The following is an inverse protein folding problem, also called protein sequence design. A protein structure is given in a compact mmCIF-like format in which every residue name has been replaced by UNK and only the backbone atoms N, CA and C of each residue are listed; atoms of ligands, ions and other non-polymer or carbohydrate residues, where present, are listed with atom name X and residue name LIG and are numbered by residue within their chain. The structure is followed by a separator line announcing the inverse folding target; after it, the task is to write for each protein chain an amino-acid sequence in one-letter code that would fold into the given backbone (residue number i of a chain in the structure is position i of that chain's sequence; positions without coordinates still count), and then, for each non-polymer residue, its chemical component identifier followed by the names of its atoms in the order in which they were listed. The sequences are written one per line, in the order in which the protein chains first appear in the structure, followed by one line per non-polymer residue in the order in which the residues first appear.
data_IF_933945176519
#
_entry.id   IF_933945176519
#
_cell.length_a   1.000
_cell.length_b   1.000
_cell.length_c   1.000
_cell.angle_alpha   90.00
_cell.angle_beta   90.00
_cell.angle_gamma   90.00
#
_symmetry.space_group_name_H-M   'P 1'
#
loop_
_entity.id
_entity.type
_entity.pdbx_description
1 polymer ?
#
# COMPACT_ATOMS: atom_id res chain seq x y z
N UNK A 1 15.77 -1.28 -20.83
CA UNK A 1 15.98 -0.54 -19.05
C UNK A 1 15.47 0.83 -19.20
N UNK A 2 15.22 1.57 -19.68
CA UNK A 2 14.78 3.11 -19.84
C UNK A 2 13.02 2.81 -20.01
N UNK A 3 12.82 2.52 -20.56
CA UNK A 3 11.13 2.20 -21.02
C UNK A 3 9.96 1.91 -19.98
N UNK A 4 10.38 0.61 -18.98
CA UNK A 4 9.81 0.79 -17.87
C UNK A 4 9.93 1.18 -16.85
N UNK A 5 10.63 2.23 -16.99
CA UNK A 5 10.75 3.35 -15.81
C UNK A 5 10.21 4.81 -16.34
N UNK A 6 10.14 5.01 -17.32
CA UNK A 6 9.01 5.93 -17.98
C UNK A 6 7.79 5.50 -18.01
N UNK A 7 7.27 4.16 -18.81
CA UNK A 7 5.59 3.71 -18.34
C UNK A 7 5.39 3.89 -16.80
N UNK A 8 6.38 3.15 -15.94
CA UNK A 8 6.11 3.26 -14.04
C UNK A 8 6.00 4.62 -13.56
N UNK A 9 6.62 5.47 -14.64
CA UNK A 9 6.44 7.10 -13.67
C UNK A 9 4.86 7.69 -14.53
N UNK A 10 4.89 7.30 -15.59
CA UNK A 10 3.56 7.94 -16.83
C UNK A 10 2.68 7.18 -16.17
N UNK A 11 2.29 6.15 -15.72
CA UNK A 11 0.89 5.34 -15.22
C UNK A 11 0.91 6.29 -13.27
N UNK A 12 1.88 6.01 -12.86
CA UNK A 12 2.00 6.98 -11.48
C UNK A 12 1.52 8.32 -11.07
N UNK A 13 1.69 8.98 -12.38
CA UNK A 13 1.45 10.21 -12.73
C UNK A 13 0.25 10.44 -12.80
N UNK A 14 -0.05 9.87 -13.90
CA UNK A 14 -1.24 9.73 -14.61
C UNK A 14 -2.53 9.09 -14.05
N UNK A 15 -2.11 8.49 -12.52
CA UNK A 15 -3.11 8.05 -10.91
C UNK A 15 -3.84 9.51 -10.92
N UNK A 16 -2.76 10.40 -10.77
CA UNK A 16 -3.22 12.08 -9.87
C UNK A 16 -4.06 12.67 -10.79
N UNK A 17 -3.77 12.56 -12.23
CA UNK A 17 -4.41 13.10 -13.26
C UNK A 17 -6.04 12.59 -13.50
N UNK A 18 -6.48 11.49 -13.64
CA UNK A 18 -7.16 10.83 -13.94
C UNK A 18 -8.21 10.18 -12.45
N UNK A 19 -7.39 10.48 -11.23
CA UNK A 19 -8.32 9.69 -10.17
C UNK A 19 -8.45 11.28 -9.00
N UNK A 20 -7.62 12.20 -9.43
CA UNK A 20 -7.77 13.47 -8.81
C UNK A 20 -6.51 13.16 -7.43
N UNK A 21 -5.87 12.28 -7.39
CA UNK A 21 -4.95 11.97 -6.17
C UNK A 21 -3.71 12.62 -6.03
N UNK A 22 -2.94 12.80 -4.96
CA UNK A 22 -1.52 13.26 -4.93
C UNK A 22 -0.75 12.10 -5.14
N UNK A 23 0.03 11.76 -6.03
CA UNK A 23 0.98 11.06 -6.42
C UNK A 23 2.23 10.87 -5.13
N UNK A 24 1.99 12.32 -4.90
CA UNK A 24 3.24 11.82 -3.22
C UNK A 24 2.95 11.56 -2.22
N UNK A 25 1.37 11.76 -1.76
CA UNK A 25 1.16 11.05 -0.90
C UNK A 25 0.60 9.31 -1.40
N UNK A 26 0.27 9.26 -2.50
CA UNK A 26 0.33 7.74 -2.25
C UNK A 26 1.32 7.17 -2.29
N UNK A 27 2.57 7.60 -3.36
CA UNK A 27 4.08 7.08 -3.16
C UNK A 27 4.40 7.00 -1.56
N UNK A 28 4.12 7.99 -0.87
CA UNK A 28 4.64 8.23 0.95
C UNK A 28 3.92 7.25 1.47
N UNK A 29 2.83 7.01 1.48
CA UNK A 29 1.71 5.60 1.85
C UNK A 29 2.71 4.36 1.56
N UNK A 30 2.64 4.24 0.37
CA UNK A 30 2.97 3.31 -0.66
C UNK A 30 4.67 2.70 -0.19
N UNK A 31 5.66 3.64 0.29
CA UNK A 31 6.94 3.18 0.46
C UNK A 31 6.80 3.27 1.77
N UNK A 32 6.11 3.79 2.72
CA UNK A 32 5.88 4.38 4.05
C UNK A 32 4.86 2.48 4.94
N UNK A 33 4.14 2.19 3.85
CA UNK A 33 3.54 1.09 4.26
C UNK A 33 4.46 -0.58 4.58
N UNK A 34 5.63 -0.51 3.58
CA UNK A 34 6.75 -1.40 3.66
C UNK A 34 7.27 -2.11 4.56
N UNK A 35 7.96 -1.11 5.68
CA UNK A 35 8.48 -1.21 6.76
C UNK A 35 7.29 -1.83 7.94
N UNK A 36 6.27 -0.97 7.79
CA UNK A 36 5.18 -1.54 8.62
C UNK A 36 4.28 -2.85 8.35
N UNK A 37 4.48 -2.82 7.06
CA UNK A 37 4.05 -4.37 6.75
C UNK A 37 5.15 -5.81 7.25
N UNK A 38 6.00 -4.78 6.73
CA UNK A 38 7.40 -6.06 7.05
C UNK A 38 7.50 -6.51 8.89
N UNK A 39 7.17 -5.31 9.35
CA UNK A 39 6.70 -5.47 11.28
C UNK A 39 6.07 -6.00 11.52
N UNK A 40 4.47 -5.90 10.47
CA UNK A 40 3.42 -6.80 10.74
C UNK A 40 3.94 -8.57 10.63
N UNK A 41 4.46 -8.42 9.21
CA UNK A 41 5.08 -9.65 9.12
C UNK A 41 5.85 -10.58 10.19
N UNK A 42 6.83 -10.31 10.52
CA UNK A 42 8.31 -10.49 11.87
C UNK A 42 6.93 -10.65 13.32
N UNK A 43 6.07 -10.06 13.42
CA UNK A 43 5.74 -10.06 14.24
C UNK A 43 4.27 -11.50 14.57
N UNK A 44 4.02 -11.39 13.13
CA UNK A 44 3.54 -12.86 12.59
C UNK A 44 4.20 -13.97 13.16
N UNK A 45 5.20 -13.88 12.42
CA UNK A 45 6.42 -15.03 12.73
C UNK A 45 6.61 -15.30 13.97
N UNK A 46 6.76 -14.27 15.24
CA UNK A 46 6.84 -14.48 16.15
C UNK A 46 5.53 -15.05 17.11
N UNK A 47 4.42 -14.15 16.48
CA UNK A 47 3.23 -15.29 17.32
C UNK A 47 2.79 -16.45 17.26
N UNK A 48 3.31 -16.55 15.98
CA UNK A 48 3.46 -18.40 15.05
C UNK A 48 4.15 -19.10 15.91
N UNK A 49 5.14 -18.87 16.32
CA UNK A 49 6.24 -19.52 16.82
C UNK A 49 6.01 -19.31 18.72
N UNK A 50 5.18 -18.48 19.13
CA UNK A 50 4.55 -18.45 20.55
C UNK A 50 3.50 -18.95 20.81
N UNK A 51 2.44 -19.94 19.64
CA UNK A 51 1.62 -20.16 19.92
C UNK A 51 0.15 -19.35 20.49
N UNK A 52 0.81 -18.00 20.03
CA UNK A 52 -0.17 -17.12 20.63
C UNK A 52 -1.29 -16.62 18.78
N UNK A 53 -2.83 -16.24 19.14
CA UNK A 53 -3.76 -15.29 18.01
C UNK A 53 -2.88 -15.08 17.10
N UNK A 54 -2.62 -15.57 15.85
CA UNK A 54 -2.10 -14.51 14.40
C UNK A 54 -3.69 -13.68 14.24
N UNK A 55 -4.72 -13.79 14.21
CA UNK A 55 -5.44 -12.34 14.43
C UNK A 55 -5.25 -11.41 13.81
N UNK A 56 -4.12 -10.61 15.51
CA UNK A 56 -3.47 -9.20 15.04
C UNK A 56 -2.97 -8.82 14.38
N UNK A 57 -1.81 -9.75 14.55
CA UNK A 57 -0.76 -9.62 12.82
C UNK A 57 -1.21 -9.88 11.59
N UNK A 58 -2.25 -10.53 11.53
CA UNK A 58 -2.88 -10.82 9.75
C UNK A 58 -3.61 -9.56 9.59
N UNK A 59 -4.13 -9.29 10.21
CA UNK A 59 -5.33 -7.71 10.40
C UNK A 59 -4.47 -6.33 9.95
N UNK A 60 -2.84 -6.32 11.01
CA UNK A 60 -2.54 -5.29 10.96
C UNK A 60 -1.04 -5.70 9.33
N UNK A 61 -1.01 -6.69 8.90
CA UNK A 61 -0.37 -6.86 7.51
C UNK A 61 -1.45 -6.80 6.43
N UNK A 62 -2.26 -7.03 6.32
CA UNK A 62 -3.54 -6.79 5.49
C UNK A 62 -4.15 -5.44 5.41
N UNK A 63 -3.84 -4.82 6.53
CA UNK A 63 -4.34 -3.23 6.60
C UNK A 63 -3.30 -2.19 6.06
N UNK A 64 -1.78 -2.53 6.08
CA UNK A 64 -0.77 -2.04 5.85
C UNK A 64 -0.46 -2.00 4.19
N UNK A 65 -0.87 -3.32 3.55
CA UNK A 65 -0.84 -4.08 2.76
C UNK A 65 -2.01 -3.50 1.58
N UNK A 66 -3.23 -3.14 1.90
CA UNK A 66 -3.82 -2.27 1.19
C UNK A 66 -4.32 -1.09 1.51
N UNK A 67 -3.51 -0.32 2.31
CA UNK A 67 -3.27 1.05 2.75
C UNK A 67 -3.10 2.17 1.35
N UNK A 68 -2.24 1.83 0.73
CA UNK A 68 -2.41 2.51 -0.80
C UNK A 68 -3.72 2.49 -2.23
N UNK A 69 -3.95 1.24 -2.06
CA UNK A 69 -5.92 1.42 -2.50
C UNK A 69 -6.75 1.84 -1.95
N UNK A 70 -7.02 1.94 -0.02
CA UNK A 70 -8.01 2.92 0.57
C UNK A 70 -7.53 4.16 0.13
N UNK A 71 -6.17 4.87 0.42
CA UNK A 71 -6.00 6.05 -0.32
C UNK A 71 -6.92 6.44 -1.52
N UNK A 72 -6.26 5.76 -2.48
CA UNK A 72 -7.19 5.52 -4.01
C UNK A 72 -8.73 5.39 -3.92
N UNK A 73 -9.17 5.23 -3.17
CA UNK A 73 -10.86 5.18 -2.84
C UNK A 73 -10.97 5.76 -1.74
N UNK A 74 -10.71 6.49 -1.23
CA UNK A 74 -11.29 7.58 -0.69
C UNK A 74 -10.87 8.99 -1.33
N UNK A 75 -9.98 9.11 -1.68
CA UNK A 75 -9.10 10.32 -2.22
C UNK A 75 -9.45 10.49 -3.97
N UNK A 76 -10.19 9.55 -4.66
CA UNK A 76 -10.50 8.97 -5.94
C UNK A 76 -11.73 9.50 -6.39
N UNK A 77 -11.66 10.88 -6.88
CA UNK A 77 -12.97 10.91 -8.18
C UNK A 77 -12.54 10.78 -9.02
N UNK A 78 -14.32 9.90 -9.26
CA UNK A 78 -14.12 9.17 -10.74
C UNK A 78 -13.76 7.22 -10.48
N UNK A 79 -13.93 7.20 -9.47
CA UNK A 79 -14.01 5.82 -9.49
C UNK A 79 -14.70 4.64 -10.40
N UNK A 80 -14.71 4.28 -11.45
CA UNK A 80 -15.72 3.87 -12.23
C UNK A 80 -16.32 2.84 -11.57
N UNK A 81 -17.77 2.92 -10.98
CA UNK A 81 -18.43 1.98 -10.05
C UNK A 81 -18.54 0.91 -10.70
#
# INVERSE_FOLDING_TARGET
MTDIWMAATEWFWGLGDEYGVDPIVFGSIYVGAIPLFTLSIAWLIKAKREGKPLFWPTVSASFWFISSYLYLFVAGTNIPC
#
